data_IF_090724773373
#
_entry.id   IF_090724773373
#
_cell.length_a   1.000
_cell.length_b   1.000
_cell.length_c   1.000
_cell.angle_alpha   90.00
_cell.angle_beta   90.00
_cell.angle_gamma   90.00
#
_symmetry.space_group_name_H-M   'P 1'
#
loop_
_entity.id
_entity.type
_entity.pdbx_description
1 polymer ?
#
# COMPACT_ATOMS: atom_id res chain seq x y z
N UNK A 1 -33.04 -66.77 -38.80
CA UNK A 1 -31.79 -67.51 -39.78
C UNK A 1 -32.35 -67.66 -41.08
N UNK A 2 -31.13 -67.47 -42.04
CA UNK A 2 -29.43 -67.08 -42.07
C UNK A 2 -29.29 -66.07 -42.86
N UNK A 3 -28.35 -65.10 -42.92
CA UNK A 3 -27.46 -65.08 -43.28
C UNK A 3 -26.69 -64.28 -44.18
N UNK A 4 -25.82 -63.71 -44.80
CA UNK A 4 -24.90 -64.25 -44.52
C UNK A 4 -23.97 -63.19 -46.14
N UNK A 5 -22.83 -62.56 -45.61
CA UNK A 5 -21.79 -62.08 -46.58
C UNK A 5 -22.14 -61.48 -47.85
N UNK A 6 -21.11 -60.34 -48.72
CA UNK A 6 -19.60 -60.44 -48.46
C UNK A 6 -19.63 -58.85 -48.86
N UNK A 7 -18.45 -58.12 -48.87
CA UNK A 7 -17.56 -57.78 -49.28
C UNK A 7 -17.90 -56.20 -50.56
N UNK A 8 -17.34 -55.47 -50.06
CA UNK A 8 -16.76 -54.17 -50.22
C UNK A 8 -16.55 -53.98 -52.14
N UNK A 9 -16.21 -52.29 -52.26
CA UNK A 9 -15.43 -51.63 -52.43
C UNK A 9 -15.61 -50.53 -53.88
N UNK A 10 -15.62 -49.17 -52.93
CA UNK A 10 -14.93 -48.50 -54.33
C UNK A 10 -14.68 -47.03 -53.52
N UNK A 11 -13.48 -46.36 -53.21
CA UNK A 11 -13.33 -45.21 -53.25
C UNK A 11 -13.78 -44.00 -53.89
N UNK A 12 -14.03 -42.99 -52.68
CA UNK A 12 -13.87 -41.79 -53.36
C UNK A 12 -13.67 -41.20 -52.00
N UNK A 13 -12.04 -40.30 -52.33
CA UNK A 13 -11.82 -39.70 -51.72
C UNK A 13 -12.43 -38.51 -51.89
N UNK A 14 -12.61 -37.51 -51.35
CA UNK A 14 -13.28 -36.07 -51.02
C UNK A 14 -12.83 -35.53 -49.82
N UNK A 15 -12.19 -34.69 -49.81
CA UNK A 15 -11.56 -33.79 -48.79
C UNK A 15 -12.76 -32.53 -48.79
N UNK A 16 -13.26 -32.14 -47.19
CA UNK A 16 -13.08 -30.58 -46.59
C UNK A 16 -13.73 -30.45 -45.33
N UNK A 17 -12.98 -30.64 -44.80
CA UNK A 17 -13.46 -28.98 -43.73
C UNK A 17 -13.95 -29.98 -42.25
N UNK A 18 -13.38 -30.03 -41.28
CA UNK A 18 -13.48 -30.47 -40.20
C UNK A 18 -13.02 -28.72 -39.38
N UNK A 19 -13.89 -28.57 -38.86
CA UNK A 19 -13.51 -27.10 -38.15
C UNK A 19 -12.78 -28.29 -36.47
N UNK A 20 -11.60 -27.80 -36.53
CA UNK A 20 -11.03 -28.27 -35.49
C UNK A 20 -10.67 -27.03 -34.61
N UNK A 21 -11.35 -27.07 -33.49
CA UNK A 21 -11.84 -26.01 -32.29
C UNK A 21 -10.23 -26.24 -31.37
N UNK A 22 -9.12 -25.27 -32.13
CA UNK A 22 -7.88 -25.04 -31.28
C UNK A 22 -7.94 -24.88 -29.81
N UNK A 23 -6.82 -25.89 -29.11
CA UNK A 23 -6.81 -25.56 -27.85
C UNK A 23 -6.23 -24.53 -27.20
N UNK A 24 -6.61 -24.13 -26.27
CA UNK A 24 -6.28 -22.92 -25.28
C UNK A 24 -4.94 -22.55 -25.44
N UNK A 25 -4.20 -21.41 -26.55
CA UNK A 25 -2.63 -21.39 -26.82
C UNK A 25 -2.63 -21.35 -25.33
N UNK A 26 -1.44 -21.97 -24.65
CA UNK A 26 -0.79 -21.54 -23.50
C UNK A 26 0.27 -20.04 -23.67
N UNK A 27 0.06 -19.53 -22.96
CA UNK A 27 1.11 -18.32 -23.47
C UNK A 27 2.00 -18.71 -22.55
N UNK A 28 3.08 -18.57 -23.60
CA UNK A 28 4.25 -19.13 -24.00
C UNK A 28 5.06 -18.00 -22.82
N UNK A 29 6.33 -18.99 -21.98
CA UNK A 29 7.20 -18.13 -21.28
C UNK A 29 8.15 -17.28 -22.14
N UNK A 30 7.95 -16.17 -21.37
CA UNK A 30 8.93 -15.08 -22.17
C UNK A 30 10.36 -15.35 -21.87
N UNK A 31 10.75 -15.07 -22.90
CA UNK A 31 12.22 -15.47 -22.91
C UNK A 31 13.01 -14.44 -22.10
N UNK A 32 14.43 -14.95 -21.58
CA UNK A 32 15.05 -14.09 -20.50
C UNK A 32 15.24 -12.44 -21.08
N UNK A 33 15.87 -12.24 -22.49
CA UNK A 33 16.16 -11.26 -23.22
C UNK A 33 14.72 -10.53 -23.41
N UNK A 34 13.46 -10.98 -23.41
CA UNK A 34 12.47 -9.69 -23.47
C UNK A 34 11.73 -9.71 -22.27
N UNK A 35 12.25 -10.23 -20.91
CA UNK A 35 12.24 -9.97 -19.73
C UNK A 35 13.24 -9.02 -18.99
N UNK A 36 14.65 -8.66 -19.86
CA UNK A 36 15.35 -8.08 -19.47
C UNK A 36 15.31 -6.42 -19.80
N UNK A 37 14.07 -6.59 -21.27
CA UNK A 37 14.13 -5.56 -22.26
C UNK A 37 12.55 -4.63 -21.12
N UNK A 38 11.67 -5.39 -20.70
CA UNK A 38 10.61 -5.15 -20.33
C UNK A 38 10.96 -4.67 -18.68
N UNK A 39 11.72 -5.26 -18.36
CA UNK A 39 12.64 -4.44 -16.81
C UNK A 39 13.41 -3.18 -17.06
N UNK A 40 13.55 -2.87 -18.46
CA UNK A 40 14.27 -1.38 -18.92
C UNK A 40 13.18 -0.43 -18.79
N UNK A 41 11.98 -1.20 -19.03
CA UNK A 41 10.55 -0.08 -19.62
C UNK A 41 10.08 0.65 -18.27
N UNK A 42 9.90 -0.75 -17.02
CA UNK A 42 9.67 -0.83 -15.77
C UNK A 42 10.57 -0.14 -14.90
N UNK A 43 11.70 0.27 -15.08
CA UNK A 43 12.47 1.13 -14.31
C UNK A 43 12.30 2.36 -14.68
N UNK A 44 12.50 2.84 -15.86
CA UNK A 44 11.90 4.23 -16.77
C UNK A 44 10.36 4.54 -15.48
N UNK A 45 9.44 4.00 -16.17
CA UNK A 45 8.16 4.51 -15.62
C UNK A 45 7.93 4.58 -14.24
N UNK A 46 9.12 3.55 -13.59
CA UNK A 46 8.99 3.70 -12.14
C UNK A 46 9.94 5.14 -11.22
N UNK A 47 10.77 5.20 -12.11
CA UNK A 47 11.28 6.69 -11.94
C UNK A 47 10.96 7.61 -12.05
N UNK A 48 9.82 7.80 -13.53
CA UNK A 48 8.87 8.91 -13.43
C UNK A 48 7.77 9.32 -12.42
N UNK A 49 7.08 7.81 -12.16
CA UNK A 49 6.40 7.87 -10.99
C UNK A 49 6.89 8.80 -9.91
N UNK A 50 8.04 8.18 -9.24
CA UNK A 50 9.02 8.02 -8.00
C UNK A 50 8.94 9.90 -8.45
N UNK A 51 9.64 10.20 -9.13
CA UNK A 51 9.74 11.72 -9.24
C UNK A 51 8.18 12.70 -9.51
N UNK A 52 6.92 11.96 -9.85
CA UNK A 52 5.86 12.98 -9.96
C UNK A 52 5.16 12.42 -8.21
N UNK A 53 5.31 11.45 -7.22
CA UNK A 53 4.87 11.26 -6.12
C UNK A 53 5.85 12.59 -5.30
N UNK A 54 7.23 12.13 -5.32
CA UNK A 54 8.04 13.15 -4.88
C UNK A 54 7.61 14.52 -4.61
N UNK A 55 7.17 14.78 -5.79
CA UNK A 55 6.46 16.24 -6.33
C UNK A 55 5.40 16.91 -5.42
N UNK A 56 4.23 15.87 -6.02
CA UNK A 56 3.09 15.76 -5.07
C UNK A 56 3.34 15.59 -3.35
N UNK A 57 4.03 14.80 -2.74
CA UNK A 57 4.29 15.40 -1.54
C UNK A 57 4.75 16.18 -0.88
N UNK A 58 5.74 16.98 -1.72
CA UNK A 58 6.06 18.54 -1.38
C UNK A 58 4.75 19.40 -1.07
N UNK A 59 3.97 19.19 -2.56
CA UNK A 59 2.56 20.32 -2.34
C UNK A 59 2.16 19.73 -1.10
N UNK A 60 1.95 18.95 -1.05
CA UNK A 60 0.99 18.00 -0.12
C UNK A 60 1.80 18.91 1.76
N UNK A 61 3.03 19.14 1.81
CA UNK A 61 3.43 19.04 3.22
C UNK A 61 3.59 20.60 3.08
N UNK A 62 3.61 21.42 2.02
CA UNK A 62 2.91 22.97 1.79
C UNK A 62 2.11 23.39 2.43
N UNK A 63 1.44 22.41 1.93
CA UNK A 63 -0.67 22.67 1.85
C UNK A 63 -1.19 22.50 3.37
N UNK A 64 -0.37 21.28 3.93
CA UNK A 64 -0.71 20.97 5.52
C UNK A 64 -0.10 21.85 6.42
N UNK A 65 1.09 22.63 6.15
CA UNK A 65 1.80 23.27 7.27
C UNK A 65 0.75 24.54 7.08
N UNK A 66 0.21 25.43 5.46
CA UNK A 66 -0.59 26.05 5.65
C UNK A 66 -1.81 25.76 6.48
N UNK A 67 -2.38 24.72 5.96
CA UNK A 67 -3.81 24.38 6.73
C UNK A 67 -3.41 24.36 8.29
N UNK A 68 -2.54 23.90 9.11
CA UNK A 68 -2.53 23.77 10.29
C UNK A 68 -2.02 25.05 11.04
N UNK A 69 -1.77 25.93 10.16
CA UNK A 69 -1.64 27.32 10.42
C UNK A 69 -2.68 28.06 11.01
N UNK A 70 -3.78 27.95 9.85
CA UNK A 70 -4.92 28.35 9.86
C UNK A 70 -5.82 28.15 10.94
N UNK A 71 -5.65 26.37 10.85
CA UNK A 71 -6.48 25.38 12.13
C UNK A 71 -6.07 26.07 13.70
N UNK A 72 -5.04 26.87 13.71
CA UNK A 72 -4.20 27.05 15.20
C UNK A 72 -4.82 28.57 15.22
N UNK A 73 -4.53 29.76 14.39
CA UNK A 73 -5.83 30.39 14.60
C UNK A 73 -6.79 30.71 14.77
N UNK A 74 -7.80 29.85 14.26
CA UNK A 74 -9.34 29.66 14.36
C UNK A 74 -9.34 29.23 15.30
N UNK A 75 -8.56 27.64 16.05
CA UNK A 75 -8.87 27.18 17.26
C UNK A 75 -8.05 28.70 18.70
N UNK A 76 -7.00 29.29 18.47
CA UNK A 76 -7.14 30.69 19.48
C UNK A 76 -8.21 31.71 19.23
N UNK A 77 -8.72 32.24 18.16
CA UNK A 77 -10.13 32.33 18.42
C UNK A 77 -11.17 31.92 19.12
N UNK A 78 -11.66 30.90 18.69
CA UNK A 78 -12.38 29.84 19.16
C UNK A 78 -12.70 30.06 21.17
N UNK A 79 -11.23 29.48 21.65
CA UNK A 79 -10.92 29.16 22.81
C UNK A 79 -10.73 30.87 23.78
N UNK A 80 -10.42 31.67 22.66
CA UNK A 80 -10.34 32.98 23.54
C UNK A 80 -11.97 33.84 23.61
N UNK A 81 -12.89 33.28 22.69
CA UNK A 81 -14.40 33.96 22.69
C UNK A 81 -14.94 33.23 23.57
N UNK A 82 -14.54 31.73 23.98
CA UNK A 82 -15.14 30.59 24.44
C UNK A 82 -16.43 30.09 23.53
N UNK A 83 -16.04 30.31 21.99
CA UNK A 83 -17.04 29.75 20.86
C UNK A 83 -16.66 27.83 21.06
N UNK A 84 -17.96 27.66 21.37
CA UNK A 84 -18.14 25.95 21.13
C UNK A 84 -19.17 26.11 19.92
N UNK A 85 -19.07 26.26 18.91
CA UNK A 85 -19.62 26.33 17.75
C UNK A 85 -19.88 27.33 16.68
N UNK A 86 -20.00 27.45 15.80
CA UNK A 86 -19.69 28.67 14.65
C UNK A 86 -20.48 28.24 13.59
N UNK A 87 -21.62 28.68 13.05
CA UNK A 87 -22.30 28.42 11.81
C UNK A 87 -21.75 29.44 10.86
N UNK A 88 -21.33 28.86 9.45
CA UNK A 88 -20.66 29.73 8.40
C UNK A 88 -21.93 29.74 7.33
N UNK A 89 -22.20 31.58 7.47
CA UNK A 89 -23.25 32.32 6.54
C UNK A 89 -22.66 32.00 5.05
N UNK A 90 -23.08 31.31 4.14
CA UNK A 90 -22.92 30.87 2.94
C UNK A 90 -22.40 29.45 2.45
N UNK A 91 -22.25 29.18 3.02
CA UNK A 91 -21.75 27.18 2.50
C UNK A 91 -22.82 26.44 3.83
N UNK A 92 -23.12 26.68 4.32
CA UNK A 92 -24.28 25.97 5.18
C UNK A 92 -23.65 24.96 6.15
N UNK A 93 -22.42 25.07 6.37
CA UNK A 93 -21.44 24.38 7.04
C UNK A 93 -21.19 24.79 8.55
N UNK A 94 -21.23 23.80 9.40
CA UNK A 94 -20.81 24.13 10.95
C UNK A 94 -19.38 24.23 11.38
N UNK A 95 -19.00 25.29 12.10
CA UNK A 95 -17.80 24.65 12.65
C UNK A 95 -17.59 23.98 14.27
N UNK A 96 -17.70 22.88 15.35
CA UNK A 96 -17.64 22.81 16.21
C UNK A 96 -16.40 22.59 17.14
N UNK A 97 -16.19 23.02 18.47
CA UNK A 97 -15.04 23.18 19.18
C UNK A 97 -14.96 21.32 19.62
N UNK A 98 -13.88 20.82 19.10
CA UNK A 98 -14.21 19.54 20.23
C UNK A 98 -12.72 19.05 20.39
N UNK A 99 -12.49 18.89 21.64
CA UNK A 99 -11.52 18.14 22.28
C UNK A 99 -11.62 16.59 22.43
N UNK A 100 -10.70 16.11 22.07
CA UNK A 100 -10.51 14.49 22.09
C UNK A 100 -8.92 14.34 23.28
N UNK A 101 -9.17 13.43 24.18
CA UNK A 101 -7.88 12.76 24.41
C UNK A 101 -7.50 10.95 23.75
N UNK A 102 -6.86 11.05 23.25
CA UNK A 102 -6.32 9.57 22.75
C UNK A 102 -5.32 9.43 23.62
N UNK A 103 -4.98 8.07 24.31
CA UNK A 103 -4.08 7.40 24.72
C UNK A 103 -2.46 8.11 23.53
N UNK A 104 -1.32 8.14 24.37
CA UNK A 104 -0.16 8.36 23.80
C UNK A 104 0.49 7.41 23.05
N UNK A 105 1.07 7.69 21.86
CA UNK A 105 2.00 5.84 21.17
C UNK A 105 3.20 5.50 22.32
N UNK A 106 2.75 4.24 22.20
CA UNK A 106 4.18 3.45 22.77
C UNK A 106 5.43 3.73 21.90
N UNK A 107 6.15 4.28 22.17
CA UNK A 107 7.64 4.26 21.80
C UNK A 107 8.75 3.87 22.76
N UNK A 108 9.94 3.94 22.38
CA UNK A 108 10.72 3.11 23.16
C UNK A 108 11.19 4.19 24.44
N UNK A 109 11.12 5.27 24.32
CA UNK A 109 10.67 6.31 25.49
C UNK A 109 10.01 6.11 26.55
N UNK A 110 8.72 6.04 26.01
CA UNK A 110 7.74 5.83 26.53
C UNK A 110 7.78 4.32 26.96
N UNK A 111 8.25 3.17 26.48
CA UNK A 111 7.91 1.78 27.49
C UNK A 111 8.94 1.80 27.96
N UNK A 112 10.38 2.27 28.08
CA UNK A 112 11.42 2.72 28.89
C UNK A 112 10.96 3.03 30.31
N UNK A 113 10.52 4.73 30.05
CA UNK A 113 9.72 5.30 31.32
C UNK A 113 8.82 4.59 31.96
N UNK A 114 7.59 3.73 31.70
CA UNK A 114 6.88 2.95 32.21
C UNK A 114 7.10 1.72 32.84
N UNK A 115 8.60 1.44 32.57
CA UNK A 115 9.14 0.77 32.95
C UNK A 115 9.85 0.56 34.14
N UNK A 116 10.61 1.95 33.88
CA UNK A 116 11.34 2.81 35.27
C UNK A 116 10.30 2.86 36.77
N UNK A 117 8.86 3.37 35.99
CA UNK A 117 8.21 3.79 37.15
C UNK A 117 7.87 2.05 37.51
N UNK A 118 7.00 1.26 37.25
CA UNK A 118 6.53 0.39 37.18
C UNK A 118 7.46 -0.93 38.20
N UNK A 119 8.89 -0.71 37.78
CA UNK A 119 9.65 -1.75 38.39
C UNK A 119 10.76 -0.62 39.43
N UNK A 120 10.25 0.60 39.59
CA UNK A 120 11.23 1.01 40.86
C UNK A 120 12.58 1.19 40.65
N UNK A 121 12.84 0.69 39.10
CA UNK A 121 14.48 0.71 39.44
C UNK A 121 14.80 1.00 38.13
N UNK A 122 15.87 1.94 37.61
CA UNK A 122 16.45 2.14 36.13
C UNK A 122 17.33 0.80 35.39
N UNK A 123 17.90 0.18 36.24
CA UNK A 123 18.49 -1.17 35.69
C UNK A 123 17.95 -2.23 35.30
N UNK A 124 16.54 -2.64 36.10
CA UNK A 124 16.10 -3.58 35.64
C UNK A 124 14.62 -3.34 34.67
N UNK A 125 14.48 -1.85 34.08
CA UNK A 125 13.92 -1.73 33.21
C UNK A 125 14.89 -1.59 31.95
N UNK A 126 16.37 -0.96 32.15
CA UNK A 126 16.96 -1.40 31.06
C UNK A 126 17.15 -2.88 30.90
N UNK A 127 17.32 -3.78 31.58
CA UNK A 127 17.20 -5.06 30.84
C UNK A 127 15.98 -5.81 30.87
N UNK A 128 14.95 -5.07 31.14
CA UNK A 128 13.49 -5.59 30.41
C UNK A 128 13.55 -5.01 28.71
N UNK A 129 13.81 -3.98 28.61
CA UNK A 129 14.11 -3.06 27.77
C UNK A 129 14.86 -3.67 26.04
N UNK A 130 16.26 -4.29 26.84
CA UNK A 130 17.23 -5.17 26.35
C UNK A 130 16.85 -6.43 25.52
N UNK A 131 15.51 -7.24 26.63
CA UNK A 131 15.24 -8.19 26.04
C UNK A 131 13.89 -8.36 25.14
N UNK A 132 13.22 -6.83 25.61
CA UNK A 132 12.26 -6.49 24.57
C UNK A 132 12.95 -6.66 23.02
N UNK A 133 13.73 -5.81 23.22
CA UNK A 133 14.85 -5.46 21.67
C UNK A 133 15.55 -7.06 20.95
N UNK A 134 15.43 -7.56 21.76
CA UNK A 134 16.77 -8.74 21.62
C UNK A 134 15.53 -9.67 20.52
N UNK A 135 14.15 -10.17 21.20
CA UNK A 135 13.37 -10.66 21.17
C UNK A 135 11.89 -10.67 20.12
N UNK A 136 12.10 -8.96 19.90
CA UNK A 136 11.46 -8.64 18.82
C UNK A 136 11.62 -9.09 17.54
N UNK A 137 10.45 -9.54 17.12
CA UNK A 137 10.65 -10.05 15.69
C UNK A 137 11.18 -9.02 14.54
N UNK A 138 11.94 -9.78 13.54
CA UNK A 138 12.70 -8.95 12.43
C UNK A 138 11.25 -8.85 11.25
N UNK A 139 11.32 -7.68 10.73
CA UNK A 139 10.36 -8.57 9.20
C UNK A 139 11.62 -7.91 8.12
N UNK A 140 11.93 -8.75 7.17
CA UNK A 140 12.50 -8.82 5.89
C UNK A 140 11.79 -8.08 5.09
N UNK A 141 12.50 -7.04 4.78
CA UNK A 141 12.07 -6.06 3.91
C UNK A 141 12.84 -5.96 2.73
N UNK A 142 12.50 -6.24 1.23
CA UNK A 142 12.98 -5.78 0.01
C UNK A 142 12.97 -4.37 -0.15
N UNK A 143 13.64 -3.45 -1.09
CA UNK A 143 13.35 -2.33 -1.44
C UNK A 143 14.88 -2.06 -2.25
N UNK A 144 14.00 -1.40 -3.18
CA UNK A 144 15.01 -0.43 -4.67
C UNK A 144 15.80 0.57 -4.50
N UNK A 145 16.63 0.35 -4.41
CA UNK A 145 17.38 1.73 -4.28
C UNK A 145 18.48 1.90 -5.13
N UNK A 146 17.95 3.54 -6.26
CA UNK A 146 18.24 4.00 -7.28
C UNK A 146 19.67 5.11 -6.45
N UNK A 147 20.81 4.63 -7.00
CA UNK A 147 22.02 5.66 -7.08
C UNK A 147 22.03 6.46 -8.03
N UNK A 148 22.37 7.79 -8.01
CA UNK A 148 22.89 8.75 -8.77
C UNK A 148 24.25 8.64 -9.41
#
# INVERSE_FOLDING_TARGET
MPGSTDINFAKQLTLKSQTEVDPPVPAAPMTDQQELQSLKEIIISWRQIESEVAELNSQMREKKKRQKTLEEMILRIMKKHNIGALDLKGSGGRLLYRRQTTKGTLNVKTITELLTQHMKSETAAAEAMEFINKNRGAKVKESILYEN
#
